data_IF_159126972217
#
_entry.id   IF_159126972217
#
_cell.length_a   1.000
_cell.length_b   1.000
_cell.length_c   1.000
_cell.angle_alpha   90.00
_cell.angle_beta   90.00
_cell.angle_gamma   90.00
#
_symmetry.space_group_name_H-M   'P 1'
#
loop_
_entity.id
_entity.type
_entity.pdbx_description
1 polymer ?
#
# COMPACT_ATOMS: atom_id res chain seq x y z
N UNK A 1 -24.52 0.13 -0.54
CA UNK A 1 -22.85 -0.14 -0.49
C UNK A 1 -22.43 -0.36 0.89
N UNK A 2 -21.49 -1.03 1.64
CA UNK A 2 -19.90 -0.59 0.35
C UNK A 2 -20.25 -2.44 -0.79
N UNK A 3 -19.97 -1.95 -1.78
CA UNK A 3 -19.17 -3.17 -2.66
C UNK A 3 -17.87 -3.18 -2.69
N UNK A 4 -17.02 -4.35 -2.56
CA UNK A 4 -15.67 -4.61 -2.07
C UNK A 4 -15.49 -5.45 -3.07
N UNK A 5 -14.19 -5.52 -3.69
CA UNK A 5 -13.74 -5.92 -4.84
C UNK A 5 -12.28 -6.38 -4.36
N UNK A 6 -11.44 -7.47 -4.89
CA UNK A 6 -10.00 -7.59 -5.26
C UNK A 6 -9.74 -8.62 -6.21
N UNK A 7 -8.62 -8.03 -6.81
CA UNK A 7 -7.51 -8.79 -7.96
C UNK A 7 -6.51 -9.06 -7.54
N UNK A 8 -5.99 -10.14 -8.05
CA UNK A 8 -4.75 -10.32 -8.74
C UNK A 8 -4.20 -10.11 -9.89
N UNK A 9 -3.01 -9.10 -10.20
CA UNK A 9 -3.15 -8.60 -11.43
C UNK A 9 -1.35 -8.28 -11.27
N UNK A 10 -0.57 -8.44 -12.81
CA UNK A 10 0.40 -8.00 -13.10
C UNK A 10 0.05 -6.55 -13.39
N UNK A 11 0.93 -5.56 -12.41
CA UNK A 11 1.20 -3.77 -12.59
C UNK A 11 2.36 -3.91 -13.24
N UNK A 12 2.21 -3.04 -14.10
CA UNK A 12 3.21 -2.43 -15.01
C UNK A 12 3.33 -1.04 -14.53
N UNK A 13 4.74 -0.72 -14.40
CA UNK A 13 5.14 1.01 -14.19
C UNK A 13 6.49 1.07 -14.98
N UNK A 14 6.25 2.62 -15.61
CA UNK A 14 7.25 2.73 -16.08
C UNK A 14 8.80 3.64 -15.03
N UNK A 15 8.68 3.91 -13.65
CA UNK A 15 9.23 4.21 -12.86
C UNK A 15 10.67 5.12 -13.22
N UNK A 16 9.65 6.45 -14.25
CA UNK A 16 10.63 7.23 -14.42
C UNK A 16 10.73 8.02 -13.22
N UNK A 17 11.92 8.98 -13.07
CA UNK A 17 12.37 9.64 -12.10
C UNK A 17 13.11 8.81 -10.89
N UNK A 18 13.07 7.36 -11.14
CA UNK A 18 13.79 6.49 -9.80
C UNK A 18 15.07 6.38 -10.28
N UNK A 19 15.64 7.07 -11.06
CA UNK A 19 17.07 6.44 -11.53
C UNK A 19 18.30 6.63 -10.53
N UNK A 20 18.89 5.31 -9.84
CA UNK A 20 19.76 5.07 -9.43
C UNK A 20 19.17 5.06 -7.38
N UNK A 21 18.12 5.19 -7.48
CA UNK A 21 17.19 4.05 -6.34
C UNK A 21 16.66 2.93 -6.24
N UNK A 22 16.83 1.72 -5.14
CA UNK A 22 15.96 0.64 -5.05
C UNK A 22 16.79 -0.14 -6.70
N UNK A 23 18.07 0.08 -6.96
CA UNK A 23 17.92 -0.94 -8.85
C UNK A 23 18.54 -2.07 -8.34
N UNK A 24 19.06 -3.06 -7.21
CA UNK A 24 19.20 -4.00 -6.69
C UNK A 24 18.29 -4.71 -6.48
N UNK A 25 17.73 -5.83 -6.55
CA UNK A 25 16.45 -6.61 -5.50
C UNK A 25 15.36 -6.81 -6.53
N UNK A 26 14.04 -6.87 -5.50
CA UNK A 26 12.80 -6.57 -6.39
C UNK A 26 11.81 -5.56 -5.54
N UNK A 27 12.51 -4.34 -4.96
CA UNK A 27 11.35 -3.63 -4.13
C UNK A 27 10.96 -2.24 -5.11
N UNK A 28 11.65 -2.30 -6.77
CA UNK A 28 11.32 -1.70 -7.57
C UNK A 28 11.69 -2.39 -8.78
N UNK A 29 10.71 -2.57 -9.60
CA UNK A 29 10.59 -3.39 -11.13
C UNK A 29 9.54 -2.49 -11.87
N UNK A 30 9.91 -2.95 -12.92
CA UNK A 30 8.68 -2.49 -14.27
C UNK A 30 7.36 -3.49 -14.36
N UNK A 31 7.52 -4.53 -13.81
CA UNK A 31 6.63 -5.30 -13.67
C UNK A 31 6.02 -5.91 -12.57
N UNK A 32 5.77 -6.27 -11.52
CA UNK A 32 5.19 -6.90 -10.13
C UNK A 32 3.79 -7.48 -10.27
N UNK A 33 4.00 -8.29 -9.34
CA UNK A 33 1.91 -8.62 -8.97
C UNK A 33 1.92 -7.73 -7.93
N UNK A 34 0.17 -7.54 -7.51
CA UNK A 34 -0.46 -6.92 -6.75
C UNK A 34 -1.32 -7.26 -6.60
N UNK A 35 -2.43 -8.33 -4.96
CA UNK A 35 -3.82 -7.96 -5.08
C UNK A 35 -4.29 -7.07 -4.45
N UNK A 36 -5.05 -6.63 -5.45
CA UNK A 36 -5.66 -4.95 -4.67
C UNK A 36 -6.75 -5.38 -4.07
N UNK A 37 -7.26 -4.09 -2.67
CA UNK A 37 -8.64 -4.24 -2.58
C UNK A 37 -9.16 -2.48 -2.79
N UNK A 38 -10.26 -2.63 -3.96
CA UNK A 38 -11.31 -1.52 -4.03
C UNK A 38 -12.44 -1.62 -3.35
N UNK A 39 -13.15 -0.48 -2.81
CA UNK A 39 -14.52 -0.70 -1.88
C UNK A 39 -14.92 0.55 -2.62
N UNK A 40 -16.24 0.41 -3.17
CA UNK A 40 -16.91 1.45 -3.56
C UNK A 40 -17.88 1.68 -2.47
N UNK A 41 -17.85 3.01 -1.74
CA UNK A 41 -18.90 3.16 -0.60
C UNK A 41 -19.38 4.40 -0.92
N UNK A 42 -20.59 4.55 -0.12
CA UNK A 42 -21.32 5.72 0.20
C UNK A 42 -20.38 7.04 1.10
N UNK A 43 -20.74 7.97 1.18
CA UNK A 43 -19.78 9.08 1.79
C UNK A 43 -20.27 9.04 3.19
N UNK A 44 -21.03 8.28 4.01
CA UNK A 44 -21.01 7.96 5.50
C UNK A 44 -19.94 7.07 5.76
N UNK A 45 -20.12 6.11 5.04
CA UNK A 45 -19.42 4.60 5.40
C UNK A 45 -17.65 4.97 5.07
N UNK A 46 -17.36 6.00 3.99
CA UNK A 46 -16.10 6.54 3.75
C UNK A 46 -14.93 6.01 4.51
N UNK A 47 -15.03 7.05 5.73
CA UNK A 47 -13.86 6.86 6.51
C UNK A 47 -13.93 5.35 7.36
N UNK A 48 -15.43 5.03 7.91
CA UNK A 48 -14.93 3.64 8.40
C UNK A 48 -14.66 2.51 7.30
N UNK A 49 -14.74 2.74 6.03
CA UNK A 49 -14.45 1.85 4.95
C UNK A 49 -12.55 1.73 4.98
N UNK A 50 -12.20 3.29 5.14
CA UNK A 50 -11.09 3.00 5.06
C UNK A 50 -10.07 2.68 6.27
N UNK A 51 -10.56 2.68 7.40
CA UNK A 51 -9.39 1.93 8.51
C UNK A 51 -10.28 0.49 8.29
N UNK A 52 -11.11 0.12 7.71
CA UNK A 52 -11.12 -1.46 7.63
C UNK A 52 -10.44 -2.02 6.60
N UNK A 53 -10.35 -1.05 5.12
CA UNK A 53 -9.51 -1.53 4.14
C UNK A 53 -7.76 -1.85 4.79
N UNK A 54 -7.56 -0.68 5.95
CA UNK A 54 -6.04 -0.64 6.47
C UNK A 54 -5.80 -2.04 7.11
N UNK A 55 -6.77 -2.00 7.86
CA UNK A 55 -6.60 -3.27 8.63
C UNK A 55 -6.58 -4.48 8.16
N UNK A 56 -6.94 -4.93 7.00
CA UNK A 56 -7.50 -6.05 5.75
C UNK A 56 -5.84 -6.02 5.33
N UNK A 57 -5.07 -5.25 5.14
CA UNK A 57 -4.16 -5.28 4.62
C UNK A 57 -2.83 -5.70 5.95
N UNK A 58 -2.80 -4.96 6.79
CA UNK A 58 -2.27 -4.99 8.13
C UNK A 58 -2.74 -6.80 8.47
N UNK A 59 -3.58 -7.20 8.25
CA UNK A 59 -3.85 -8.80 8.66
C UNK A 59 -3.30 -9.76 7.70
N UNK A 60 -2.54 -9.55 6.54
CA UNK A 60 -1.86 -10.47 5.79
C UNK A 60 -0.47 -10.19 6.26
N UNK A 61 0.30 -9.51 6.72
CA UNK A 61 1.59 -8.99 7.46
C UNK A 61 1.59 -9.76 8.46
N UNK A 62 0.32 -9.51 9.61
CA UNK A 62 -0.04 -10.33 10.94
C UNK A 62 0.09 -11.81 10.64
N UNK A 63 -0.13 -12.36 9.49
CA UNK A 63 -0.63 -13.70 9.44
C UNK A 63 0.89 -14.37 9.15
N UNK A 64 1.36 -13.78 8.69
CA UNK A 64 2.92 -13.67 7.87
C UNK A 64 3.99 -13.73 9.06
N UNK A 65 3.85 -13.19 10.07
CA UNK A 65 4.28 -12.53 11.10
C UNK A 65 5.35 -12.01 11.10
N UNK A 66 5.45 -11.13 9.73
CA UNK A 66 6.23 -9.99 9.84
C UNK A 66 6.02 -8.78 10.52
N UNK A 67 7.37 -8.33 10.84
CA UNK A 67 6.70 -7.03 11.56
C UNK A 67 7.00 -5.93 10.56
N UNK A 68 5.54 -4.99 10.90
CA UNK A 68 5.23 -4.07 10.50
C UNK A 68 5.13 -2.78 10.88
N UNK A 69 4.70 -1.13 10.49
CA UNK A 69 4.19 0.09 10.79
C UNK A 69 3.18 0.43 10.07
N UNK A 70 2.33 1.47 10.66
CA UNK A 70 1.55 2.20 9.95
C UNK A 70 1.49 3.94 9.86
N UNK A 71 1.72 4.39 8.32
CA UNK A 71 2.01 5.52 8.69
C UNK A 71 0.80 6.61 8.24
N UNK A 72 0.56 7.48 8.70
CA UNK A 72 -0.59 8.14 7.80
C UNK A 72 0.28 9.66 7.31
N UNK A 73 0.02 10.10 5.75
CA UNK A 73 1.00 10.43 5.26
C UNK A 73 0.61 11.93 5.61
N UNK A 74 1.70 12.76 5.18
CA UNK A 74 1.83 13.82 5.29
C UNK A 74 1.15 14.69 4.28
N UNK A 75 0.28 15.97 4.09
CA UNK A 75 -0.43 16.24 2.88
C UNK A 75 0.56 16.77 1.51
N UNK A 76 1.63 16.84 1.79
CA UNK A 76 2.98 17.22 0.76
C UNK A 76 3.09 15.54 -0.05
N UNK A 77 2.84 14.20 0.68
CA UNK A 77 3.53 12.89 0.37
C UNK A 77 2.01 12.17 -0.21
N UNK A 78 1.23 12.50 -0.20
CA UNK A 78 -0.30 12.25 -0.23
C UNK A 78 -0.29 12.26 -1.99
N UNK A 79 -0.75 11.13 -2.87
CA UNK A 79 -1.06 10.98 -3.78
C UNK A 79 -2.08 11.77 -4.67
N UNK A 80 -2.07 11.99 -5.63
CA UNK A 80 -3.24 13.34 -6.51
C UNK A 80 -4.58 12.87 -5.89
N UNK A 81 -5.31 11.37 -6.38
CA UNK A 81 -6.63 11.78 -5.70
C UNK A 81 -6.86 11.21 -4.61
N UNK A 82 -6.23 11.03 -3.35
CA UNK A 82 -6.21 10.88 -1.88
C UNK A 82 -6.75 12.28 -1.46
N UNK A 83 -7.42 11.75 -0.40
CA UNK A 83 -8.08 12.73 0.95
C UNK A 83 -6.88 12.09 1.91
N UNK A 84 -6.79 10.64 2.44
CA UNK A 84 -5.93 10.74 3.73
C UNK A 84 -5.40 9.13 3.08
N UNK A 85 -4.09 9.09 3.72
CA UNK A 85 -3.52 7.74 3.11
C UNK A 85 -2.61 7.45 4.03
N UNK A 86 -2.99 6.10 4.09
CA UNK A 86 -1.89 5.14 5.48
C UNK A 86 -0.71 4.41 4.08
N UNK A 87 0.65 4.24 4.88
CA UNK A 87 1.21 3.67 4.32
C UNK A 87 1.35 2.70 5.27
N UNK A 88 1.84 1.32 5.02
CA UNK A 88 1.91 0.17 5.60
C UNK A 88 3.80 -0.31 5.20
N UNK A 89 4.11 -0.27 6.13
CA UNK A 89 6.00 -0.31 6.11
C UNK A 89 6.00 -1.69 6.73
N UNK A 90 7.00 -2.52 6.06
CA UNK A 90 7.00 -3.62 6.63
C UNK A 90 9.00 -3.68 7.15
N UNK A 91 9.16 -4.50 7.89
CA UNK A 91 10.60 -4.26 8.38
C UNK A 91 11.88 -5.24 7.64
N UNK A 92 12.59 -4.93 7.08
CA UNK A 92 13.34 -5.50 5.89
C UNK A 92 15.10 -5.41 6.85
N UNK A 93 15.65 -6.69 7.19
CA UNK A 93 16.28 -6.73 8.00
C UNK A 93 18.02 -6.05 7.33
N UNK A 94 17.64 -7.11 5.84
CA UNK A 94 18.85 -6.90 4.93
C UNK A 94 18.80 -5.00 4.72
N UNK A 95 18.22 -4.53 5.12
CA UNK A 95 18.51 -3.15 4.74
C UNK A 95 18.34 -2.45 5.98
N UNK A 96 17.80 -3.09 7.20
CA UNK A 96 17.88 -2.39 8.65
C UNK A 96 16.64 -1.34 8.37
N UNK A 97 15.84 -1.35 7.74
CA UNK A 97 14.59 -0.46 7.72
C UNK A 97 13.73 -0.63 7.24
N UNK A 98 12.58 -0.17 7.69
CA UNK A 98 10.84 -0.09 7.07
C UNK A 98 10.75 0.11 6.21
N UNK A 99 10.05 -0.50 4.70
CA UNK A 99 10.10 0.07 3.74
C UNK A 99 8.35 -0.68 2.89
N UNK A 100 7.81 0.27 2.44
CA UNK A 100 6.44 0.42 1.96
C UNK A 100 6.11 -0.81 1.56
N UNK A 101 4.94 -1.69 1.69
CA UNK A 101 4.52 -2.79 1.30
C UNK A 101 3.24 -2.80 0.64
N UNK A 102 2.48 -1.52 1.31
CA UNK A 102 0.87 -1.67 1.25
C UNK A 102 0.90 0.11 1.58
N UNK A 103 -0.30 0.63 0.57
CA UNK A 103 -0.98 2.23 0.77
C UNK A 103 -2.62 2.26 0.19
N UNK A 104 -2.90 2.53 1.34
CA UNK A 104 -4.47 2.70 1.50
C UNK A 104 -5.37 4.06 1.72
N UNK A 105 -5.55 4.17 0.41
CA UNK A 105 -6.59 5.67 0.23
C UNK A 105 -8.16 5.80 0.21
#
# INVERSE_FOLDING_TARGET
>A
LPLRYTALTPCFRSEAGSAGRDTRGMLRQHQFYKVELVSITDQESSIAEHERMTACAEEVLKRLELPFRTVTLCTGDMGFGARKTYDIEVWLPGQNAYREISSCS
#
